data_IF_675287037529
#
_entry.id   IF_675287037529
#
_cell.length_a   1.000
_cell.length_b   1.000
_cell.length_c   1.000
_cell.angle_alpha   90.00
_cell.angle_beta   90.00
_cell.angle_gamma   90.00
#
_symmetry.space_group_name_H-M   'P 1'
#
loop_
_entity.id
_entity.type
_entity.pdbx_description
1 polymer ?
#
# COMPACT_ATOMS: atom_id res chain seq x y z
N UNK A 1 22.36 14.92 -12.46
CA UNK A 1 23.34 13.99 -12.17
C UNK A 1 24.51 14.34 -12.90
N UNK A 2 26.47 13.85 -12.66
CA UNK A 2 27.18 14.09 -13.73
C UNK A 2 27.42 13.27 -14.80
N UNK A 3 26.87 13.14 -16.01
CA UNK A 3 27.16 12.28 -16.86
C UNK A 3 28.70 11.40 -17.18
N UNK A 4 28.68 10.72 -16.36
CA UNK A 4 30.21 9.83 -16.39
C UNK A 4 30.63 8.51 -17.34
N UNK A 5 31.71 9.16 -17.80
CA UNK A 5 32.20 8.64 -19.06
C UNK A 5 33.69 7.91 -19.52
N UNK A 6 33.63 6.70 -19.18
CA UNK A 6 35.03 6.33 -19.40
C UNK A 6 35.44 5.46 -20.49
N UNK A 7 36.51 5.92 -20.81
CA UNK A 7 37.47 6.07 -22.71
C UNK A 7 38.39 5.09 -22.53
N UNK A 8 38.66 3.46 -23.22
CA UNK A 8 39.50 2.82 -22.89
C UNK A 8 40.26 2.66 -24.42
N UNK A 9 41.34 2.89 -24.40
CA UNK A 9 42.06 3.14 -26.16
C UNK A 9 43.90 3.33 -25.48
N UNK A 10 44.62 2.71 -26.14
CA UNK A 10 45.85 2.60 -26.52
C UNK A 10 46.58 3.75 -26.87
N UNK A 11 45.99 4.86 -27.65
CA UNK A 11 46.67 5.64 -28.19
C UNK A 11 45.77 7.17 -27.27
N UNK A 12 47.56 7.60 -26.72
CA UNK A 12 47.07 8.47 -25.74
C UNK A 12 46.93 9.84 -26.61
N UNK A 13 47.14 10.32 -27.60
CA UNK A 13 46.68 11.33 -28.28
C UNK A 13 45.21 11.54 -28.53
N UNK A 14 44.52 10.44 -29.19
CA UNK A 14 43.33 9.96 -28.96
C UNK A 14 42.03 10.69 -26.94
N UNK A 15 42.76 9.82 -26.74
CA UNK A 15 41.84 9.77 -24.93
C UNK A 15 42.49 11.37 -24.60
N UNK A 16 43.82 11.79 -24.98
CA UNK A 16 43.65 13.45 -24.46
C UNK A 16 42.54 14.58 -24.81
N UNK A 17 42.28 14.09 -26.23
CA UNK A 17 41.65 15.08 -27.15
C UNK A 17 40.21 14.97 -26.87
N UNK A 18 39.61 13.65 -26.84
CA UNK A 18 38.66 13.25 -25.73
C UNK A 18 38.41 13.49 -24.48
N UNK A 19 39.17 13.51 -23.73
CA UNK A 19 38.92 14.30 -22.37
C UNK A 19 38.70 15.39 -22.12
N UNK A 20 39.54 16.10 -23.23
CA UNK A 20 39.44 17.68 -23.21
C UNK A 20 38.59 18.65 -23.76
N UNK A 21 38.01 17.73 -24.83
CA UNK A 21 36.58 18.30 -25.59
C UNK A 21 35.43 18.30 -24.87
N UNK A 22 35.35 16.94 -24.17
CA UNK A 22 34.39 16.40 -23.41
C UNK A 22 33.85 16.95 -22.09
N UNK A 23 35.10 17.40 -21.43
CA UNK A 23 34.97 17.79 -20.10
C UNK A 23 34.42 19.47 -20.31
N UNK A 24 34.73 20.37 -21.49
CA UNK A 24 34.09 21.52 -21.84
C UNK A 24 33.14 21.33 -22.46
N UNK A 25 32.20 20.36 -22.48
CA UNK A 25 30.78 20.04 -22.42
C UNK A 25 30.29 19.80 -21.48
N UNK A 26 31.01 19.78 -20.46
CA UNK A 26 29.95 19.57 -19.01
C UNK A 26 30.29 17.76 -18.85
N UNK A 27 30.22 16.91 -19.24
CA UNK A 27 30.79 15.86 -19.28
C UNK A 27 32.20 15.22 -18.01
N UNK A 28 31.58 14.39 -17.03
CA UNK A 28 32.73 14.26 -16.93
C UNK A 28 33.72 12.50 -17.27
N UNK A 29 34.73 13.12 -17.89
CA UNK A 29 35.46 12.04 -18.17
C UNK A 29 36.91 11.73 -17.86
N UNK A 30 36.80 10.12 -17.55
CA UNK A 30 37.99 9.50 -17.13
C UNK A 30 38.42 8.43 -18.28
N UNK A 31 39.80 8.36 -18.35
CA UNK A 31 40.29 7.52 -19.23
C UNK A 31 41.51 6.14 -18.77
N UNK A 32 41.41 5.35 -20.18
CA UNK A 32 42.13 4.12 -19.29
C UNK A 32 42.86 3.85 -20.39
N UNK A 33 44.27 3.51 -20.70
CA UNK A 33 45.39 2.84 -21.89
C UNK A 33 45.38 1.28 -21.90
N UNK A 34 44.84 0.55 -21.12
CA UNK A 34 45.00 -0.78 -21.41
C UNK A 34 43.01 -1.24 -20.83
N UNK A 35 43.28 -2.83 -20.67
CA UNK A 35 42.32 -3.75 -19.86
C UNK A 35 42.30 -3.57 -18.54
N UNK A 36 43.80 -3.33 -17.84
CA UNK A 36 43.56 -3.60 -16.41
C UNK A 36 43.20 -2.50 -15.81
N UNK A 37 43.68 -1.61 -16.04
CA UNK A 37 43.42 -0.11 -15.94
C UNK A 37 42.22 0.16 -16.17
N UNK A 38 41.58 -0.23 -17.54
CA UNK A 38 39.66 -0.62 -17.33
C UNK A 38 39.63 -1.02 -16.58
N UNK A 39 39.39 -1.98 -15.90
CA UNK A 39 38.85 -2.74 -14.78
C UNK A 39 38.78 -2.52 -13.52
N UNK A 40 40.12 -1.65 -13.37
CA UNK A 40 40.00 -1.19 -11.89
C UNK A 40 39.48 0.48 -12.27
N UNK A 41 39.13 1.53 -12.93
CA UNK A 41 38.39 2.49 -13.35
C UNK A 41 37.02 1.99 -13.34
N UNK A 42 36.54 1.35 -13.86
CA UNK A 42 35.15 0.67 -14.11
C UNK A 42 34.46 0.46 -12.90
N UNK A 43 35.25 -0.10 -11.64
CA UNK A 43 35.30 0.01 -10.56
C UNK A 43 34.82 1.17 -9.51
N UNK A 44 36.09 1.63 -9.86
CA UNK A 44 36.35 2.80 -9.08
C UNK A 44 35.42 4.12 -9.09
N UNK A 45 35.33 4.57 -10.62
CA UNK A 45 34.68 5.48 -11.13
C UNK A 45 33.45 5.62 -11.26
N UNK A 46 32.82 4.08 -11.49
CA UNK A 46 31.44 3.97 -11.46
C UNK A 46 30.71 4.80 -12.72
N UNK A 47 31.74 4.37 -13.84
CA UNK A 47 31.04 5.48 -15.35
C UNK A 47 29.46 4.66 -15.64
N UNK A 48 28.79 5.78 -16.08
CA UNK A 48 27.87 4.92 -17.02
C UNK A 48 27.48 4.76 -18.11
N UNK A 49 28.58 5.07 -19.28
CA UNK A 49 28.69 5.20 -20.34
C UNK A 49 30.31 4.68 -20.23
N UNK A 50 30.58 3.80 -21.17
CA UNK A 50 32.01 3.31 -21.47
C UNK A 50 32.14 2.83 -22.83
N UNK A 51 33.68 3.41 -23.84
CA UNK A 51 34.19 3.65 -24.37
C UNK A 51 35.10 2.47 -25.10
N UNK A 52 34.88 1.22 -25.33
CA UNK A 52 36.39 0.08 -25.56
C UNK A 52 36.64 0.40 -26.66
N UNK A 53 38.11 0.34 -26.98
CA UNK A 53 38.66 0.09 -28.06
C UNK A 53 38.70 -1.67 -28.33
N UNK A 54 38.36 -2.18 -29.24
CA UNK A 54 38.27 -3.09 -30.07
C UNK A 54 39.84 -4.15 -29.34
N UNK A 55 40.81 -3.61 -29.86
CA UNK A 55 42.06 -3.70 -29.64
C UNK A 55 43.10 -3.31 -28.57
N UNK A 56 43.01 -3.54 -27.28
CA UNK A 56 44.24 -2.78 -26.35
C UNK A 56 45.64 -3.78 -26.30
N UNK A 57 46.02 -3.44 -25.86
CA UNK A 57 48.05 -4.16 -25.77
C UNK A 57 47.80 -5.47 -24.88
N UNK A 58 47.10 -5.55 -23.88
CA UNK A 58 46.64 -6.68 -22.85
C UNK A 58 45.73 -7.50 -23.09
N UNK A 59 44.71 -7.34 -24.01
CA UNK A 59 43.39 -7.78 -23.20
C UNK A 59 42.61 -7.52 -25.18
N UNK A 60 41.36 -8.41 -25.85
CA UNK A 60 41.21 -7.82 -26.50
C UNK A 60 39.91 -7.08 -25.75
N UNK A 61 39.15 -6.03 -26.32
CA UNK A 61 38.06 -5.36 -25.99
C UNK A 61 37.09 -5.96 -26.53
N UNK A 62 36.58 -6.92 -26.86
CA UNK A 62 35.41 -7.94 -27.08
C UNK A 62 35.25 -8.65 -26.04
N UNK A 63 36.25 -9.06 -25.49
CA UNK A 63 36.54 -9.82 -24.26
C UNK A 63 36.19 -9.41 -22.75
N UNK A 64 36.48 -8.27 -23.10
CA UNK A 64 36.27 -7.15 -21.85
C UNK A 64 34.80 -6.75 -21.73
N UNK A 65 34.69 -6.46 -22.77
CA UNK A 65 32.86 -6.27 -23.16
C UNK A 65 32.48 -7.20 -22.49
N UNK A 66 32.56 -8.74 -22.87
CA UNK A 66 32.20 -9.90 -22.16
C UNK A 66 32.28 -10.06 -20.83
N UNK A 67 32.67 -9.17 -20.33
CA UNK A 67 33.20 -9.65 -18.69
C UNK A 67 32.02 -8.30 -18.31
N UNK A 68 32.32 -6.86 -18.66
CA UNK A 68 31.95 -5.93 -18.09
C UNK A 68 30.20 -6.01 -18.27
N UNK A 69 29.89 -6.77 -19.42
CA UNK A 69 28.23 -6.47 -19.82
C UNK A 69 27.59 -7.73 -18.55
N UNK A 70 28.28 -8.68 -18.21
CA UNK A 70 27.82 -9.71 -16.93
C UNK A 70 27.97 -9.04 -15.89
N UNK A 71 29.02 -8.22 -15.47
CA UNK A 71 29.23 -7.78 -14.04
C UNK A 71 28.33 -6.43 -14.05
N UNK A 72 28.50 -5.80 -15.04
CA UNK A 72 27.61 -4.20 -14.87
C UNK A 72 26.67 -4.34 -16.16
N UNK A 73 25.43 -4.83 -15.42
CA UNK A 73 24.33 -4.91 -17.06
C UNK A 73 23.08 -3.66 -17.07
N UNK A 74 23.68 -2.45 -16.49
CA UNK A 74 22.73 -1.09 -15.95
C UNK A 74 24.15 -0.24 -16.56
N UNK A 75 24.85 -0.63 -16.97
CA UNK A 75 26.26 0.21 -17.79
C UNK A 75 26.04 0.02 -19.08
N UNK A 76 25.77 1.39 -20.06
CA UNK A 76 26.70 0.95 -21.65
C UNK A 76 27.26 1.08 -22.05
N UNK A 77 28.01 0.45 -23.24
CA UNK A 77 29.06 0.28 -23.59
C UNK A 77 29.29 -0.01 -25.19
N UNK A 78 30.39 1.15 -25.52
CA UNK A 78 30.40 1.50 -27.55
C UNK A 78 31.44 0.99 -27.48
N UNK A 79 31.75 0.46 -28.35
CA UNK A 79 33.07 -0.37 -29.12
C UNK A 79 33.68 0.61 -30.16
N UNK A 80 35.06 0.50 -30.09
CA UNK A 80 35.79 1.40 -31.13
C UNK A 80 36.73 0.94 -31.90
N UNK A 81 36.62 0.49 -33.65
CA UNK A 81 37.06 -0.19 -34.12
C UNK A 81 37.77 0.33 -35.33
N UNK A 82 38.92 -0.16 -35.84
CA UNK A 82 39.08 0.00 -36.95
C UNK A 82 38.62 -0.36 -38.45
N UNK A 83 38.72 0.20 -39.73
CA UNK A 83 38.12 0.24 -40.24
C UNK A 83 38.58 -1.34 -41.52
N UNK A 84 37.17 -2.11 -41.71
CA UNK A 84 37.84 -3.50 -42.07
C UNK A 84 37.20 -4.49 -41.51
N UNK A 85 36.52 -4.15 -40.26
CA UNK A 85 36.23 -5.12 -38.77
C UNK A 85 34.76 -5.66 -38.94
N UNK A 86 33.76 -5.24 -39.59
CA UNK A 86 32.23 -5.48 -39.86
C UNK A 86 32.04 -6.82 -39.21
N UNK A 87 33.06 -7.78 -39.08
CA UNK A 87 32.78 -9.46 -38.37
C UNK A 87 32.87 -8.90 -36.68
N UNK A 88 33.65 -7.80 -36.30
CA UNK A 88 34.12 -7.70 -34.85
C UNK A 88 32.78 -6.61 -34.40
N UNK A 89 32.11 -5.78 -35.16
CA UNK A 89 31.14 -4.67 -35.01
C UNK A 89 30.22 -6.16 -35.04
N UNK A 90 29.53 -6.87 -35.68
CA UNK A 90 28.80 -7.68 -35.49
C UNK A 90 28.88 -8.48 -33.93
N UNK A 91 29.80 -9.31 -33.90
CA UNK A 91 30.15 -10.02 -32.89
C UNK A 91 29.90 -8.93 -31.27
N UNK A 92 30.23 -7.63 -31.60
CA UNK A 92 30.50 -6.83 -30.22
C UNK A 92 28.50 -6.37 -29.99
N UNK A 93 28.07 -6.40 -30.93
CA UNK A 93 26.58 -6.33 -30.72
C UNK A 93 25.87 -7.63 -29.80
N UNK A 94 26.00 -8.47 -30.77
CA UNK A 94 26.10 -9.81 -30.24
C UNK A 94 26.36 -10.27 -28.58
N UNK A 95 27.45 -9.50 -28.01
CA UNK A 95 27.92 -10.13 -26.90
C UNK A 95 27.59 -8.17 -26.14
N UNK A 96 26.63 -7.36 -26.21
CA UNK A 96 26.06 -6.33 -25.76
C UNK A 96 26.43 -5.29 -25.67
N UNK A 97 27.10 -4.86 -26.86
CA UNK A 97 27.84 -3.33 -27.13
C UNK A 97 26.18 -2.65 -27.60
N UNK A 98 26.12 -1.81 -26.92
CA UNK A 98 24.79 -0.96 -27.23
C UNK A 98 24.99 -0.64 -28.82
N UNK A 99 26.18 -0.01 -28.84
CA UNK A 99 26.63 0.55 -30.73
C UNK A 99 27.86 0.57 -31.05
N UNK A 100 28.63 0.93 -31.81
CA UNK A 100 30.18 0.62 -32.52
C UNK A 100 30.17 2.33 -32.77
N UNK A 101 31.66 2.36 -33.19
CA UNK A 101 31.91 3.37 -34.00
C UNK A 101 33.41 3.26 -34.59
N UNK A 102 33.42 3.76 -35.96
CA UNK A 102 34.71 3.18 -36.59
C UNK A 102 35.69 4.28 -36.72
N UNK A 103 37.25 4.23 -36.18
CA UNK A 103 38.25 4.93 -36.46
C UNK A 103 39.04 5.20 -37.60
N UNK A 104 38.64 6.55 -37.99
CA UNK A 104 39.24 7.89 -37.54
C UNK A 104 37.80 8.07 -36.50
N UNK A 105 37.96 8.57 -35.62
CA UNK A 105 36.65 8.83 -35.04
C UNK A 105 36.39 10.26 -34.98
N UNK A 106 34.86 11.00 -35.63
CA UNK A 106 35.16 12.27 -35.45
C UNK A 106 34.53 12.72 -33.91
N UNK A 107 35.27 14.06 -33.67
CA UNK A 107 34.36 14.35 -31.93
C UNK A 107 32.66 14.14 -32.04
N UNK A 108 32.16 15.00 -32.97
CA UNK A 108 30.61 14.75 -33.72
C UNK A 108 29.58 13.48 -33.24
N UNK A 109 30.51 12.67 -33.71
CA UNK A 109 30.04 11.64 -33.93
C UNK A 109 30.11 10.53 -32.71
N UNK A 110 31.01 11.05 -31.92
CA UNK A 110 30.65 10.73 -30.32
C UNK A 110 29.92 11.29 -29.64
N UNK A 111 29.77 12.84 -30.01
CA UNK A 111 28.80 13.46 -29.08
C UNK A 111 27.56 12.76 -29.26
N UNK A 112 26.99 12.50 -30.69
CA UNK A 112 25.71 11.86 -30.86
C UNK A 112 25.38 10.55 -30.11
N UNK A 113 26.64 9.52 -29.93
CA UNK A 113 26.40 8.29 -29.57
C UNK A 113 26.58 8.51 -27.62
N UNK A 114 27.30 9.55 -27.11
CA UNK A 114 26.72 10.04 -25.76
C UNK A 114 25.51 10.58 -26.05
N UNK A 115 25.08 10.90 -26.42
CA UNK A 115 23.75 11.73 -26.03
C UNK A 115 22.47 10.63 -26.21
N UNK A 116 22.85 9.78 -27.51
CA UNK A 116 22.18 8.44 -27.41
C UNK A 116 21.67 7.51 -25.75
N UNK A 117 23.17 7.13 -25.63
CA UNK A 117 23.39 6.62 -24.53
C UNK A 117 22.79 7.04 -23.15
N UNK A 118 22.99 8.32 -23.29
CA UNK A 118 22.72 8.29 -22.03
C UNK A 118 21.12 8.93 -21.67
N UNK A 119 20.15 9.22 -23.44
CA UNK A 119 18.60 9.26 -23.64
C UNK A 119 18.38 7.63 -23.20
N UNK A 120 19.28 6.78 -24.11
CA UNK A 120 18.93 4.94 -23.32
C UNK A 120 18.86 4.61 -21.99
N UNK A 121 19.84 5.33 -20.86
CA UNK A 121 20.11 4.80 -19.61
C UNK A 121 18.54 6.28 -19.39
N UNK A 122 18.22 6.97 -19.40
CA UNK A 122 17.37 7.62 -18.85
C UNK A 122 15.99 6.84 -19.01
N UNK A 123 15.89 6.90 -20.05
CA UNK A 123 14.35 5.76 -20.82
C UNK A 123 14.21 4.64 -19.67
N UNK A 124 15.44 3.57 -19.44
CA UNK A 124 15.73 2.54 -19.08
C UNK A 124 15.16 3.03 -17.27
N UNK A 125 16.23 4.03 -16.97
CA UNK A 125 15.63 4.32 -15.38
C UNK A 125 14.39 4.42 -15.48
N UNK A 126 13.36 5.28 -16.21
CA UNK A 126 12.23 5.83 -16.60
C UNK A 126 11.15 4.55 -16.56
N UNK A 127 11.51 3.56 -17.19
CA UNK A 127 11.15 2.69 -17.60
C UNK A 127 11.23 1.48 -16.18
N UNK A 128 11.96 1.36 -15.88
CA UNK A 128 12.34 0.77 -14.34
C UNK A 128 11.23 1.23 -13.60
N UNK A 129 11.55 2.57 -13.20
CA UNK A 129 10.49 3.14 -11.90
C UNK A 129 9.09 2.99 -12.40
N UNK A 130 8.76 3.05 -13.60
CA UNK A 130 7.51 2.82 -14.31
C UNK A 130 7.17 1.41 -13.64
N UNK A 131 8.06 0.35 -14.04
CA UNK A 131 7.88 -0.79 -14.12
C UNK A 131 7.52 -1.42 -12.60
N UNK A 132 8.39 -0.85 -11.43
CA UNK A 132 8.37 -0.61 -10.31
C UNK A 132 6.85 -0.06 -9.58
N UNK A 133 6.59 1.05 -10.12
CA UNK A 133 5.10 1.91 -10.04
C UNK A 133 3.85 0.71 -10.34
N UNK A 134 4.25 0.06 -11.85
CA UNK A 134 2.96 -1.05 -12.27
C UNK A 134 3.08 -2.17 -11.29
N UNK A 135 4.26 -2.46 -10.43
CA UNK A 135 4.08 -3.77 -9.98
C UNK A 135 3.85 -3.33 -8.81
N UNK A 136 4.11 -1.98 -8.38
CA UNK A 136 3.08 -2.06 -6.63
C UNK A 136 1.55 -1.57 -7.25
N UNK A 137 1.60 -0.59 -8.73
CA UNK A 137 0.17 -1.20 -8.71
C UNK A 137 -0.53 -2.74 -9.02
N UNK A 138 -0.14 -3.32 -9.65
CA UNK A 138 -0.27 -4.66 -9.87
C UNK A 138 -0.35 -5.71 -8.24
N UNK A 139 0.55 -5.42 -7.26
CA UNK A 139 0.70 -6.00 -5.77
C UNK A 139 0.30 -5.42 -5.35
N UNK A 140 -0.52 -4.27 -5.06
CA UNK A 140 -1.19 -3.43 -4.11
C UNK A 140 -2.46 -3.48 -4.78
N UNK A 141 -3.12 -4.15 -6.14
CA UNK A 141 -4.61 -4.60 -6.43
C UNK A 141 -5.45 -4.87 -5.40
N UNK A 142 -5.53 -4.91 -4.25
CA UNK A 142 -6.31 -5.25 -3.03
C UNK A 142 -6.37 -3.62 -2.06
N UNK A 143 -5.51 -2.51 -2.12
CA UNK A 143 -4.96 -1.32 -1.45
C UNK A 143 -6.04 -0.26 -2.08
N UNK A 144 -7.36 0.19 -1.79
CA UNK A 144 -7.46 1.22 -2.43
C UNK A 144 -7.56 2.34 -1.64
N UNK A 145 -7.48 3.73 -2.54
CA UNK A 145 -7.46 4.86 -1.76
C UNK A 145 -7.14 5.73 -2.75
N UNK A 146 -7.55 6.93 -2.85
CA UNK A 146 -6.95 8.62 -3.48
C UNK A 146 -6.93 9.58 -2.16
N UNK A 147 -7.74 9.46 -1.14
CA UNK A 147 -7.24 9.81 -0.12
C UNK A 147 -6.24 10.92 0.43
N UNK A 148 -5.52 11.87 0.72
CA UNK A 148 -4.60 12.09 0.77
C UNK A 148 -3.95 11.75 2.43
N UNK A 149 -4.98 11.11 3.48
CA UNK A 149 -4.51 9.73 4.61
C UNK A 149 -4.20 8.99 3.96
N UNK A 150 -5.04 8.40 2.97
CA UNK A 150 -4.32 6.64 2.34
C UNK A 150 -3.21 6.82 1.32
N UNK A 151 -3.38 8.03 1.06
CA UNK A 151 -1.66 8.26 0.48
C UNK A 151 -0.61 8.41 1.42
N UNK A 152 -1.00 9.05 2.51
CA UNK A 152 -0.07 8.90 3.60
C UNK A 152 0.77 7.60 3.99
N UNK A 153 -0.26 6.76 4.30
CA UNK A 153 -0.32 5.51 4.56
C UNK A 153 0.59 4.49 3.79
N UNK A 154 0.11 4.68 2.61
CA UNK A 154 1.07 4.04 1.22
C UNK A 154 2.59 4.51 1.30
N UNK A 155 2.74 5.66 1.55
CA UNK A 155 3.74 6.01 1.54
C UNK A 155 4.83 5.28 2.83
N UNK A 156 4.04 5.35 3.92
CA UNK A 156 4.46 4.73 5.67
C UNK A 156 5.03 3.11 4.83
N UNK A 157 3.84 2.44 4.26
CA UNK A 157 4.31 1.46 4.08
C UNK A 157 5.17 1.22 3.16
N UNK A 158 5.74 1.50 1.91
CA UNK A 158 6.68 1.78 0.86
C UNK A 158 7.98 1.65 2.06
N UNK A 159 7.98 2.41 2.57
CA UNK A 159 9.62 2.59 3.72
C UNK A 159 9.33 1.86 4.74
N UNK A 160 8.64 1.33 5.49
CA UNK A 160 8.23 -0.16 6.66
C UNK A 160 8.54 -1.40 5.66
N UNK A 161 7.78 -1.88 4.89
CA UNK A 161 8.15 -3.17 4.25
C UNK A 161 9.50 -3.79 3.75
N UNK A 162 10.65 -3.04 3.36
CA UNK A 162 11.66 -3.35 3.40
C UNK A 162 12.42 -3.63 4.54
N UNK A 163 11.95 -3.30 5.78
CA UNK A 163 12.49 -3.23 7.32
C UNK A 163 12.28 -4.39 8.04
N UNK A 164 12.85 -5.03 8.50
CA UNK A 164 12.35 -6.07 9.52
C UNK A 164 11.61 -5.21 11.39
N UNK A 165 11.37 -4.17 10.97
CA UNK A 165 10.77 -3.29 11.78
C UNK A 165 9.40 -4.07 11.83
N UNK A 166 8.65 -3.70 13.12
CA UNK A 166 7.41 -4.50 14.18
C UNK A 166 6.66 -3.09 13.67
N UNK A 167 5.22 -3.96 13.17
CA UNK A 167 4.31 -2.61 12.44
C UNK A 167 3.23 -3.24 13.48
N UNK A 168 2.68 -1.96 14.48
CA UNK A 168 1.65 -2.03 14.70
C UNK A 168 0.20 -1.30 13.78
N UNK A 169 -0.88 -1.73 13.45
CA UNK A 169 -1.82 -1.06 13.05
C UNK A 169 -3.27 -0.69 13.66
N UNK A 170 -3.71 0.29 13.91
CA UNK A 170 -4.47 0.40 14.87
C UNK A 170 -5.80 0.92 13.81
N UNK A 171 -7.06 0.73 14.43
CA UNK A 171 -8.20 1.48 13.83
C UNK A 171 -9.54 0.22 13.34
N UNK A 172 -10.63 1.02 13.22
CA UNK A 172 -11.97 -0.05 13.66
C UNK A 172 -12.03 -1.11 12.95
N UNK A 173 -13.04 -1.88 13.17
CA UNK A 173 -13.07 -3.09 12.43
C UNK A 173 -13.58 -3.12 11.23
N UNK A 174 -12.58 -3.84 9.68
CA UNK A 174 -13.23 -3.89 9.03
C UNK A 174 -12.76 -2.03 7.68
N UNK A 175 -11.71 -1.82 8.76
CA UNK A 175 -11.29 -0.61 7.73
C UNK A 175 -10.30 -1.26 7.09
N UNK A 176 -9.79 -2.00 6.83
CA UNK A 176 -8.73 -2.82 6.02
C UNK A 176 -7.17 -3.08 6.49
N UNK A 177 -7.44 -3.14 7.91
CA UNK A 177 -6.04 -3.72 8.54
C UNK A 177 -5.15 -4.90 7.95
N UNK A 178 -5.73 -6.22 7.71
CA UNK A 178 -5.74 -7.16 7.15
C UNK A 178 -4.76 -7.38 6.00
N UNK A 179 -5.71 -6.39 5.21
CA UNK A 179 -5.13 -6.05 3.67
C UNK A 179 -3.68 -4.91 4.03
N UNK A 180 -3.31 -4.25 4.32
CA UNK A 180 -2.30 -3.48 5.05
C UNK A 180 -1.44 -4.33 5.34
N UNK A 181 -1.98 -5.03 6.08
CA UNK A 181 -0.49 -5.99 6.64
C UNK A 181 -0.26 -7.20 5.46
N UNK A 182 -0.79 -7.54 4.56
CA UNK A 182 -0.35 -8.52 3.29
C UNK A 182 0.21 -7.56 2.58
N UNK A 183 -0.21 -5.84 2.34
CA UNK A 183 0.83 -5.43 1.40
C UNK A 183 1.96 -4.73 2.14
N UNK A 184 2.34 -4.55 3.36
CA UNK A 184 3.90 -4.62 3.79
C UNK A 184 4.29 -5.61 3.49
N UNK A 185 4.07 -6.79 3.61
CA UNK A 185 4.56 -8.66 3.40
C UNK A 185 5.02 -7.99 1.89
N UNK A 186 4.00 -8.31 1.05
CA UNK A 186 4.38 -8.12 -0.25
C UNK A 186 5.56 -7.36 -1.06
N UNK A 187 5.64 -6.24 -0.13
CA UNK A 187 6.43 -5.44 -0.59
C UNK A 187 7.96 -5.49 0.15
N UNK A 188 7.95 -6.18 1.12
CA UNK A 188 8.75 -6.49 1.99
C UNK A 188 10.31 -7.66 1.24
N UNK A 189 11.54 -7.65 1.49
CA UNK A 189 12.42 -8.40 1.49
C UNK A 189 12.25 -9.75 1.28
N UNK A 190 10.99 -10.36 2.46
CA UNK A 190 10.27 -11.53 2.71
C UNK A 190 9.25 -11.58 1.97
N UNK A 191 8.96 -11.39 0.91
CA UNK A 191 7.63 -11.18 0.22
C UNK A 191 7.46 -12.74 -0.53
N UNK A 192 8.28 -13.14 -1.06
CA UNK A 192 8.44 -14.60 -1.39
C UNK A 192 8.63 -15.98 -0.54
N UNK A 193 8.39 -15.37 0.98
CA UNK A 193 7.99 -16.29 2.22
C UNK A 193 6.60 -16.03 2.75
N UNK A 194 6.42 -17.37 3.77
CA UNK A 194 5.01 -17.16 4.24
C UNK A 194 4.89 -16.05 5.04
N UNK A 195 3.67 -15.91 4.55
CA UNK A 195 2.33 -14.99 5.46
C UNK A 195 1.18 -15.93 6.10
N UNK A 196 1.34 -15.57 7.28
CA UNK A 196 0.72 -16.33 8.42
C UNK A 196 0.09 -15.46 9.26
N UNK A 197 -1.25 -15.45 8.99
CA UNK A 197 -2.41 -14.25 9.31
C UNK A 197 -3.05 -15.48 10.55
N UNK A 198 -3.47 -14.92 11.70
CA UNK A 198 -4.15 -15.72 12.87
C UNK A 198 -4.80 -14.40 13.55
N UNK A 199 -5.92 -14.44 13.75
CA UNK A 199 -6.66 -13.90 14.55
C UNK A 199 -6.52 -14.24 15.74
N UNK A 200 -6.60 -13.30 16.83
CA UNK A 200 -6.28 -13.65 18.53
C UNK A 200 -7.52 -14.21 19.05
N UNK A 201 -8.86 -13.44 18.57
CA UNK A 201 -10.37 -13.06 18.90
C UNK A 201 -11.04 -14.49 18.65
N UNK A 202 -10.47 -15.19 17.87
CA UNK A 202 -11.70 -16.44 17.02
C UNK A 202 -11.80 -17.28 17.21
N UNK A 203 -10.35 -18.20 18.44
CA UNK A 203 -9.81 -18.75 18.82
C UNK A 203 -10.17 -18.69 20.36
N UNK A 204 -10.46 -20.02 21.13
CA UNK A 204 -10.20 -20.37 22.54
C UNK A 204 -8.66 -20.18 23.59
N UNK A 205 -9.01 -19.19 23.79
CA UNK A 205 -7.61 -19.31 24.57
C UNK A 205 -6.22 -20.14 24.65
N UNK A 206 -6.83 -21.54 25.02
CA UNK A 206 -5.96 -22.91 25.12
C UNK A 206 -5.83 -23.11 23.73
N UNK A 207 -6.28 -23.43 22.65
CA UNK A 207 -6.44 -23.96 21.59
C UNK A 207 -5.42 -22.34 20.38
N UNK A 208 -5.84 -21.17 20.81
CA UNK A 208 -4.77 -19.93 20.47
C UNK A 208 -3.24 -20.13 20.79
N UNK A 209 -2.79 -20.60 22.45
CA UNK A 209 -1.84 -21.04 22.46
C UNK A 209 -0.95 -22.11 21.56
N UNK A 210 -1.73 -23.30 21.78
CA UNK A 210 -1.41 -24.91 20.81
C UNK A 210 -1.45 -24.29 19.53
N UNK A 211 -2.07 -23.29 18.83
CA UNK A 211 -1.94 -23.36 17.40
C UNK A 211 -0.97 -22.11 17.03
N UNK A 212 -0.49 -21.25 18.06
CA UNK A 212 0.72 -20.56 17.78
C UNK A 212 2.13 -20.89 17.84
N UNK A 213 2.19 -21.47 18.77
CA UNK A 213 3.28 -21.96 19.48
C UNK A 213 3.48 -23.34 19.60
N UNK A 214 2.47 -24.02 19.31
CA UNK A 214 2.61 -25.89 18.95
C UNK A 214 2.57 -26.51 20.10
N UNK A 215 2.50 -27.81 19.84
CA UNK A 215 2.17 -28.48 21.49
C UNK A 215 2.82 -30.42 21.08
N UNK A 216 3.46 -30.65 22.02
CA UNK A 216 3.71 -32.19 22.18
C UNK A 216 2.59 -32.90 22.91
N UNK A 217 3.00 -34.43 22.22
CA UNK A 217 1.97 -35.30 22.55
C UNK A 217 2.00 -35.29 23.84
N UNK A 218 0.86 -35.63 24.19
CA UNK A 218 0.08 -35.49 25.76
C UNK A 218 0.51 -34.13 26.54
N UNK A 219 0.47 -33.02 25.60
CA UNK A 219 0.32 -31.68 26.46
C UNK A 219 -1.32 -31.46 26.73
N UNK A 220 -2.29 -31.73 26.91
CA UNK A 220 -2.94 -31.51 27.24
C UNK A 220 -4.47 -32.72 26.92
N UNK A 221 -5.61 -32.93 27.53
CA UNK A 221 -6.96 -33.47 26.70
C UNK A 221 -7.21 -33.56 25.48
N UNK A 222 -6.70 -34.46 24.63
CA UNK A 222 -7.05 -34.50 23.08
C UNK A 222 -5.54 -34.44 22.57
N UNK A 223 -4.68 -34.43 22.83
CA UNK A 223 -3.32 -34.31 21.97
C UNK A 223 -2.75 -35.69 21.94
N UNK A 224 -2.85 -36.18 20.81
CA UNK A 224 -2.51 -37.26 20.26
C UNK A 224 -1.56 -37.18 19.48
N UNK A 225 -0.90 -36.59 19.36
CA UNK A 225 0.03 -36.17 18.44
C UNK A 225 0.99 -34.75 18.55
N UNK A 226 2.21 -34.74 18.47
CA UNK A 226 3.05 -33.58 18.14
C UNK A 226 2.44 -32.75 16.98
N UNK A 227 2.19 -31.33 17.24
CA UNK A 227 1.62 -30.36 15.91
C UNK A 227 2.75 -29.43 16.35
N UNK A 228 3.32 -28.55 15.39
CA UNK A 228 3.92 -27.31 15.02
C UNK A 228 3.02 -26.20 14.87
N UNK A 229 3.58 -25.27 15.55
CA UNK A 229 2.55 -23.66 15.91
C UNK A 229 3.54 -22.98 14.47
N UNK A 230 2.00 -21.97 14.34
CA UNK A 230 2.40 -20.99 13.16
C UNK A 230 3.55 -20.33 13.44
N UNK A 231 3.90 -20.55 14.57
CA UNK A 231 5.38 -19.27 14.59
C UNK A 231 6.23 -20.29 14.16
N UNK A 232 6.41 -21.35 13.63
CA UNK A 232 7.37 -22.12 13.18
C UNK A 232 6.87 -22.35 11.75
N UNK A 233 5.78 -22.16 11.45
CA UNK A 233 5.08 -22.06 10.13
C UNK A 233 5.54 -20.83 9.38
N UNK A 234 5.51 -19.44 10.33
CA UNK A 234 6.09 -18.51 9.99
C UNK A 234 7.68 -18.34 9.47
N UNK A 235 8.61 -19.10 9.93
CA UNK A 235 10.24 -19.23 10.45
C UNK A 235 10.65 -18.59 8.75
N UNK A 236 11.64 -17.51 9.17
CA UNK A 236 12.19 -16.79 7.52
C UNK A 236 10.55 -16.00 7.36
N UNK A 237 9.62 -16.19 7.32
CA UNK A 237 8.34 -14.83 6.76
C UNK A 237 7.92 -13.93 7.65
N UNK A 238 6.64 -13.52 7.51
CA UNK A 238 6.04 -13.13 8.23
C UNK A 238 4.22 -13.37 9.43
N UNK A 239 4.37 -13.18 9.88
CA UNK A 239 3.45 -13.49 11.10
C UNK A 239 2.30 -12.52 11.51
N UNK A 240 1.57 -11.97 10.74
CA UNK A 240 0.08 -10.92 11.22
C UNK A 240 -0.85 -11.78 12.49
N UNK A 241 -0.78 -11.37 13.55
CA UNK A 241 -1.34 -11.01 14.65
C UNK A 241 -2.57 -9.82 14.57
N UNK A 242 -3.81 -10.37 14.31
CA UNK A 242 -5.33 -9.89 14.42
C UNK A 242 -5.79 -9.80 15.67
N UNK A 243 -6.29 -8.60 16.38
CA UNK A 243 -6.92 -8.53 17.49
C UNK A 243 -6.28 -8.34 18.87
N UNK A 244 -5.02 -8.23 18.52
CA UNK A 244 -4.24 -8.37 19.60
C UNK A 244 -4.83 -7.76 20.84
N UNK A 245 -5.19 -6.98 20.89
CA UNK A 245 -5.97 -6.26 22.44
C UNK A 245 -7.02 -7.36 22.99
N UNK A 246 -7.06 -8.53 22.32
CA UNK A 246 -7.86 -9.49 22.77
C UNK A 246 -7.13 -10.53 23.64
N UNK A 247 -6.34 -10.96 23.69
CA UNK A 247 -5.17 -11.71 24.18
C UNK A 247 -5.06 -11.35 25.51
N UNK A 248 -4.74 -12.53 26.72
CA UNK A 248 -4.88 -12.69 28.15
C UNK A 248 -3.58 -12.10 28.28
N UNK A 249 -3.48 -11.68 29.50
CA UNK A 249 -2.36 -11.00 30.34
C UNK A 249 -1.12 -12.50 30.34
N UNK A 250 -1.69 -13.39 30.55
CA UNK A 250 -0.62 -14.51 30.65
C UNK A 250 -0.18 -15.25 29.34
N UNK A 251 -1.23 -15.00 28.37
CA UNK A 251 -0.77 -15.08 26.40
C UNK A 251 0.49 -13.69 26.39
N UNK A 252 0.44 -12.83 26.93
CA UNK A 252 0.95 -11.63 26.31
C UNK A 252 2.06 -11.86 26.79
N UNK A 253 2.73 -12.54 28.09
CA UNK A 253 4.32 -12.97 28.48
C UNK A 253 4.92 -14.08 27.26
N UNK A 254 4.19 -14.70 26.65
CA UNK A 254 4.40 -15.70 26.33
C UNK A 254 5.04 -14.92 24.67
N UNK A 255 3.70 -13.92 24.25
CA UNK A 255 4.50 -13.34 23.11
C UNK A 255 5.28 -12.03 23.39
N UNK A 256 5.45 -11.70 24.50
CA UNK A 256 6.89 -10.87 24.86
C UNK A 256 7.94 -11.67 24.20
N UNK A 257 8.34 -13.08 24.85
CA UNK A 257 9.17 -13.82 24.82
C UNK A 257 9.74 -13.91 23.18
N UNK A 258 8.81 -14.45 22.10
CA UNK A 258 9.07 -14.64 20.77
C UNK A 258 9.49 -13.25 20.02
N UNK A 259 8.76 -12.51 20.57
CA UNK A 259 9.10 -11.00 20.07
C UNK A 259 10.26 -10.10 20.13
N UNK A 260 10.48 -10.92 21.59
CA UNK A 260 12.20 -9.76 21.98
C UNK A 260 13.60 -11.16 21.99
N UNK A 261 12.95 -12.19 22.05
CA UNK A 261 14.41 -13.34 22.27
C UNK A 261 14.14 -14.15 20.86
N UNK A 262 13.41 -14.00 19.97
CA UNK A 262 13.01 -14.51 19.25
C UNK A 262 13.09 -16.33 19.67
N UNK A 263 12.62 -16.44 20.55
CA UNK A 263 12.76 -18.32 21.22
C UNK A 263 11.24 -18.28 21.64
N UNK A 264 10.51 -19.24 22.07
CA UNK A 264 9.37 -19.59 22.62
C UNK A 264 9.26 -21.40 22.89
N UNK A 265 8.39 -21.88 23.59
CA UNK A 265 8.80 -23.46 23.84
C UNK A 265 7.18 -24.09 23.27
N UNK A 266 7.21 -25.00 22.87
CA UNK A 266 5.75 -25.74 22.44
C UNK A 266 5.24 -26.15 23.68
N UNK A 267 4.04 -26.14 23.71
CA UNK A 267 3.23 -26.46 25.13
C UNK A 267 3.27 -27.82 25.60
N UNK A 268 3.53 -28.05 26.55
CA UNK A 268 4.08 -29.23 27.01
C UNK A 268 5.77 -29.96 27.07
N UNK A 269 6.09 -28.65 26.27
CA UNK A 269 7.50 -29.11 26.05
C UNK A 269 8.46 -27.77 26.99
N UNK A 270 9.77 -28.74 27.85
CA UNK A 270 10.68 -27.78 28.14
C UNK A 270 11.95 -26.85 27.16
N UNK A 271 11.73 -27.78 25.64
CA UNK A 271 12.90 -27.40 24.56
C UNK A 271 12.60 -25.69 23.73
N UNK A 272 13.50 -25.14 23.99
CA UNK A 272 13.57 -23.97 23.25
C UNK A 272 13.73 -24.01 22.33
N UNK A 273 12.74 -23.21 21.29
CA UNK A 273 12.85 -23.25 19.57
C UNK A 273 13.05 -21.86 19.13
N UNK A 274 14.24 -21.74 18.32
CA UNK A 274 14.69 -20.40 17.95
C UNK A 274 13.83 -20.16 16.45
N UNK A 275 12.84 -19.11 15.95
CA UNK A 275 12.78 -18.68 15.06
C UNK A 275 12.88 -16.86 14.40
N UNK A 276 12.95 -16.74 13.17
CA UNK A 276 12.59 -15.51 12.91
C UNK A 276 12.18 -14.96 12.18
N UNK A 277 11.12 -14.02 12.90
CA UNK A 277 9.77 -13.94 11.99
C UNK A 277 9.50 -12.55 11.99
N UNK A 278 8.94 -11.79 11.22
CA UNK A 278 8.59 -10.49 11.02
C UNK A 278 7.66 -10.26 12.06
N UNK A 279 7.07 -9.73 12.62
CA UNK A 279 5.57 -9.19 13.52
C UNK A 279 5.24 -8.01 12.82
N UNK A 280 3.71 -8.21 12.02
CA UNK A 280 2.92 -6.95 12.15
C UNK A 280 1.83 -7.91 12.90
N UNK A 281 1.26 -6.72 14.45
CA UNK A 281 -0.11 -6.85 14.83
C UNK A 281 -0.50 -5.68 14.44
N UNK A 282 -2.32 -5.96 14.83
CA UNK A 282 -3.22 -5.17 14.07
C UNK A 282 -4.19 -5.19 15.42
N UNK A 283 -5.02 -4.22 15.94
CA UNK A 283 -6.35 -4.09 17.09
C UNK A 283 -7.15 -2.70 16.07
N UNK A 284 -8.74 -2.88 17.49
CA UNK A 284 -9.39 -2.23 17.01
C UNK A 284 -9.50 -1.30 18.52
N UNK A 285 -8.84 -1.89 19.47
CA UNK A 285 -8.42 -1.51 20.71
C UNK A 285 -7.30 -0.36 20.94
N UNK A 286 -7.31 0.76 21.56
CA UNK A 286 -6.36 1.76 22.15
C UNK A 286 -5.54 1.18 22.97
N UNK A 287 -4.46 0.39 22.81
CA UNK A 287 -3.42 -0.50 23.41
C UNK A 287 -2.63 0.43 24.76
N UNK A 288 -2.56 1.97 24.26
CA UNK A 288 -1.82 2.59 25.37
C UNK A 288 -2.65 3.04 25.98
N UNK A 289 -3.84 2.98 26.09
CA UNK A 289 -4.84 3.02 27.37
C UNK A 289 -4.98 2.28 28.05
N UNK A 290 -4.86 0.65 27.28
CA UNK A 290 -4.96 -0.70 27.96
C UNK A 290 -3.40 -0.72 28.57
N UNK A 291 -2.43 -0.18 28.50
CA UNK A 291 -1.68 -0.53 29.51
C UNK A 291 -1.68 0.65 30.78
N UNK A 292 -2.41 2.08 30.53
CA UNK A 292 -2.67 2.63 31.35
C UNK A 292 -3.40 1.77 32.70
N UNK A 293 -4.54 1.11 32.01
CA UNK A 293 -5.17 0.34 33.24
C UNK A 293 -4.71 -1.09 33.59
N UNK A 294 -3.52 -1.61 32.73
CA UNK A 294 -3.04 -2.59 33.40
C UNK A 294 -3.19 -3.74 32.61
N UNK A 295 -3.68 -3.40 31.73
CA UNK A 295 -4.63 -4.97 30.93
C UNK A 295 -3.80 -5.30 29.63
N UNK A 296 -2.91 -4.21 29.32
CA UNK A 296 -1.98 -4.60 28.72
C UNK A 296 -0.19 -4.61 29.02
N UNK A 297 0.59 -5.01 29.00
CA UNK A 297 1.91 -5.55 29.24
C UNK A 297 2.66 -4.03 28.49
N UNK A 298 3.05 -2.91 29.38
CA UNK A 298 4.31 -2.01 28.98
C UNK A 298 5.35 -2.53 27.62
N UNK A 299 5.88 -3.27 28.48
CA UNK A 299 6.77 -3.77 27.43
C UNK A 299 7.02 -4.90 26.62
N UNK A 300 5.64 -5.00 25.83
CA UNK A 300 5.04 -5.91 24.64
C UNK A 300 4.78 -4.59 23.74
N UNK A 301 3.70 -3.93 24.67
CA UNK A 301 3.44 -2.62 23.54
C UNK A 301 4.49 -2.20 22.71
N UNK A 302 5.53 -1.62 23.71
CA UNK A 302 7.15 -1.33 23.25
C UNK A 302 8.06 -2.10 21.72
N UNK A 303 7.98 -3.47 22.29
CA UNK A 303 7.97 -4.41 21.27
C UNK A 303 7.26 -4.60 20.21
N UNK A 304 6.06 -4.29 20.09
CA UNK A 304 5.16 -4.12 18.85
C UNK A 304 4.98 -2.91 18.03
N UNK A 305 4.96 -1.66 18.83
CA UNK A 305 4.85 -0.51 18.62
C UNK A 305 5.73 0.02 18.17
N UNK A 306 6.66 -0.77 16.91
CA UNK A 306 8.27 0.46 16.13
C UNK A 306 7.49 1.05 15.11
N UNK A 307 6.82 0.76 14.35
CA UNK A 307 5.95 1.62 13.53
C UNK A 307 4.72 1.56 13.69
N UNK A 308 3.78 2.70 14.11
CA UNK A 308 2.49 2.91 14.20
C UNK A 308 1.84 3.12 13.14
N UNK A 309 0.82 2.86 12.58
CA UNK A 309 -0.24 3.01 11.38
C UNK A 309 -1.67 2.70 11.99
N UNK A 310 -2.01 4.71 12.11
CA UNK A 310 -3.45 4.18 12.21
C UNK A 310 -4.57 4.48 11.12
N UNK A 311 -5.29 3.65 10.58
CA UNK A 311 -6.21 3.08 9.36
C UNK A 311 -7.49 3.60 9.63
N UNK A 312 -7.44 5.38 9.19
CA UNK A 312 -8.82 5.75 9.58
C UNK A 312 -10.45 5.37 8.77
N UNK A 313 -11.48 4.90 10.05
CA UNK A 313 -12.67 4.64 9.51
C UNK A 313 -13.34 5.36 8.42
N UNK A 314 -14.12 4.73 7.59
CA UNK A 314 -14.48 5.06 6.33
C UNK A 314 -14.90 6.13 6.20
N UNK A 315 -15.81 6.65 7.15
CA UNK A 315 -16.33 8.55 7.15
C UNK A 315 -15.50 9.30 7.16
N UNK A 316 -14.35 9.13 7.19
CA UNK A 316 -13.10 10.46 7.47
C UNK A 316 -12.55 9.93 6.08
N UNK A 317 -12.57 9.38 4.86
CA UNK A 317 -12.35 8.80 3.91
C UNK A 317 -13.08 8.95 2.79
N UNK A 318 -14.80 9.53 2.82
CA UNK A 318 -15.48 9.33 1.97
C UNK A 318 -15.05 9.55 0.61
N UNK A 319 -14.04 9.74 0.10
CA UNK A 319 -13.65 10.38 -1.87
C UNK A 319 -13.59 9.24 -1.88
N UNK A 320 -12.43 7.73 -0.75
CA UNK A 320 -12.27 6.60 -1.39
C UNK A 320 -13.35 5.75 -1.84
N UNK A 321 -14.66 6.36 -1.34
CA UNK A 321 -15.87 5.27 -1.29
C UNK A 321 -16.31 4.76 -3.21
N UNK A 322 -16.07 6.28 -4.20
CA UNK A 322 -16.59 5.90 -5.30
C UNK A 322 -15.61 4.40 -5.77
N UNK A 323 -14.66 4.89 -5.44
CA UNK A 323 -13.09 3.98 -6.47
C UNK A 323 -14.13 2.69 -5.49
N UNK A 324 -13.69 2.10 -4.13
CA UNK A 324 -14.31 0.97 -3.49
C UNK A 324 -15.30 0.72 -4.45
N UNK A 325 -16.75 1.31 -4.48
CA UNK A 325 -17.76 0.72 -4.92
C UNK A 325 -17.49 0.04 -6.22
N UNK A 326 -16.66 1.14 -7.04
CA UNK A 326 -16.13 0.62 -8.93
C UNK A 326 -15.73 -1.12 -8.86
N UNK A 327 -14.50 -1.02 -7.56
CA UNK A 327 -13.87 -1.95 -7.76
C UNK A 327 -14.34 -3.64 -7.08
N UNK A 328 -15.30 -2.97 -5.94
CA UNK A 328 -16.63 -4.25 -5.94
C UNK A 328 -17.17 -5.12 -6.80
N UNK A 329 -17.74 -3.79 -7.13
CA UNK A 329 -18.95 -3.99 -8.58
C UNK A 329 -17.63 -4.41 -9.66
N UNK A 330 -16.86 -4.52 -9.85
CA UNK A 330 -16.19 -5.34 -11.05
C UNK A 330 -15.70 -6.67 -10.82
N UNK A 331 -15.15 -6.77 -9.96
CA UNK A 331 -14.97 -8.47 -8.83
C UNK A 331 -16.41 -8.99 -9.68
N UNK A 332 -17.60 -8.32 -8.73
CA UNK A 332 -18.81 -8.85 -9.20
C UNK A 332 -19.32 -9.13 -10.62
N UNK A 333 -18.63 -8.31 -11.74
CA UNK A 333 -19.05 -8.61 -12.97
C UNK A 333 -18.89 -8.97 -13.70
N UNK A 334 -17.38 -9.53 -13.26
CA UNK A 334 -16.39 -10.86 -13.77
C UNK A 334 -17.11 -12.33 -12.87
N UNK A 335 -17.74 -12.38 -11.85
CA UNK A 335 -17.70 -13.68 -11.25
C UNK A 335 -19.26 -13.88 -11.39
N UNK A 336 -19.86 -12.89 -11.88
CA UNK A 336 -21.27 -13.07 -12.08
C UNK A 336 -21.97 -13.01 -13.74
N UNK A 337 -21.06 -12.83 -14.77
CA UNK A 337 -20.66 -12.31 -16.04
C UNK A 337 -22.17 -11.22 -16.32
N UNK A 338 -22.19 -10.30 -15.60
CA UNK A 338 -23.15 -9.51 -15.55
C UNK A 338 -22.98 -8.10 -15.41
N UNK A 339 -23.49 -7.19 -16.23
CA UNK A 339 -23.21 -5.78 -16.37
C UNK A 339 -23.67 -4.80 -14.96
N UNK A 340 -22.87 -4.66 -14.20
CA UNK A 340 -23.22 -3.79 -12.79
C UNK A 340 -23.34 -2.10 -13.10
N UNK A 341 -24.12 -1.01 -12.37
CA UNK A 341 -23.45 0.16 -12.40
C UNK A 341 -24.59 0.66 -11.66
N UNK A 342 -23.62 1.46 -10.68
CA UNK A 342 -23.86 2.37 -9.81
C UNK A 342 -24.21 3.63 -10.58
N UNK A 343 -25.09 4.51 -10.35
CA UNK A 343 -25.53 5.45 -10.88
C UNK A 343 -24.56 6.79 -9.66
N UNK A 344 -24.59 7.95 -10.29
CA UNK A 344 -24.08 8.60 -9.47
C UNK A 344 -24.16 8.96 -8.54
N UNK A 345 -26.16 9.32 -7.96
CA UNK A 345 -26.86 9.40 -6.92
C UNK A 345 -26.78 8.56 -6.20
N UNK A 346 -26.68 7.07 -6.54
CA UNK A 346 -25.95 6.13 -5.53
C UNK A 346 -25.32 6.51 -4.90
N UNK A 347 -24.01 6.47 -5.63
CA UNK A 347 -22.69 6.85 -4.98
C UNK A 347 -22.78 7.77 -3.97
N UNK A 348 -23.47 9.37 -4.03
CA UNK A 348 -23.52 10.18 -3.54
C UNK A 348 -24.45 10.28 -1.63
N UNK A 349 -25.20 8.84 -2.03
CA UNK A 349 -25.86 8.51 -1.00
C UNK A 349 -25.09 7.69 0.18
N UNK A 350 -24.19 6.97 -0.97
CA UNK A 350 -23.46 5.87 -0.34
C UNK A 350 -21.68 6.71 0.28
N UNK A 351 -21.50 7.54 -0.20
CA UNK A 351 -20.81 9.00 0.61
C UNK A 351 -21.24 9.57 1.75
N UNK A 352 -22.90 9.59 2.15
CA UNK A 352 -23.22 10.06 3.10
C UNK A 352 -23.35 9.58 4.29
N UNK A 353 -23.51 7.61 4.25
CA UNK A 353 -23.55 7.01 4.96
C UNK A 353 -22.55 6.78 5.68
N UNK A 354 -22.29 6.60 7.57
CA UNK A 354 -21.77 6.94 8.56
C UNK A 354 -20.62 5.40 8.16
N UNK A 355 -20.99 4.19 7.72
CA UNK A 355 -20.26 2.96 7.61
C UNK A 355 -19.68 2.71 9.10
N UNK A 356 -20.36 1.97 9.39
CA UNK A 356 -19.73 1.77 11.17
C UNK A 356 -19.04 0.61 11.45
N UNK A 357 -19.41 -0.75 9.80
CA UNK A 357 -18.44 -1.43 9.84
C UNK A 357 -17.68 -1.52 8.86
N UNK A 358 -17.30 0.15 8.47
CA UNK A 358 -16.34 0.13 7.44
C UNK A 358 -16.66 -0.63 6.10
N UNK A 359 -14.90 -0.75 5.32
CA UNK A 359 -14.87 -1.13 3.98
C UNK A 359 -15.61 -2.59 4.07
N UNK A 360 -15.79 -3.05 5.03
CA UNK A 360 -16.08 -4.88 5.09
C UNK A 360 -17.83 -4.83 4.91
N UNK A 361 -18.53 -3.48 5.83
CA UNK A 361 -19.89 -3.41 5.18
C UNK A 361 -20.30 -3.42 3.82
N UNK A 362 -19.10 -2.21 3.51
CA UNK A 362 -19.87 -1.66 2.03
C UNK A 362 -19.44 -2.25 0.90
N UNK A 363 -18.64 -3.37 1.41
CA UNK A 363 -18.30 -4.69 0.80
C UNK A 363 -19.75 -5.70 0.94
N UNK A 364 -20.39 -6.12 1.90
CA UNK A 364 -21.60 -7.14 1.89
C UNK A 364 -22.61 -6.40 1.29
N UNK A 365 -22.50 -4.96 1.26
CA UNK A 365 -23.75 -3.94 0.85
C UNK A 365 -23.49 -3.87 -0.33
N UNK A 366 -22.77 -4.25 -0.73
CA UNK A 366 -22.59 -4.10 -2.83
C UNK A 366 -22.73 -6.00 -2.78
N UNK A 367 -22.04 -6.82 -2.32
CA UNK A 367 -22.39 -8.36 -2.56
C UNK A 367 -23.71 -8.47 -2.85
N UNK A 368 -24.94 -7.78 -1.73
CA UNK A 368 -26.03 -8.13 -1.87
C UNK A 368 -26.86 -7.30 -2.33
N UNK A 369 -26.07 -6.20 -3.25
CA UNK A 369 -27.05 -5.73 -3.99
C UNK A 369 -26.80 -5.89 -5.68
N UNK A 370 -25.56 -6.77 -5.40
CA UNK A 370 -25.46 -7.01 -6.91
C UNK A 370 -25.94 -8.36 -7.00
N UNK A 371 -26.35 -9.09 -5.84
CA UNK A 371 -27.14 -10.66 -6.23
C UNK A 371 -28.55 -10.09 -6.18
N UNK A 372 -29.24 -9.09 -5.42
CA UNK A 372 -30.78 -8.42 -5.69
C UNK A 372 -30.60 -7.68 -6.63
N UNK A 373 -30.00 -7.45 -7.69
CA UNK A 373 -30.28 -6.51 -9.22
C UNK A 373 -30.82 -7.21 -10.31
N UNK A 374 -31.77 -6.81 -10.11
CA UNK A 374 -33.15 -7.14 -11.37
C UNK A 374 -32.41 -6.66 -12.69
N UNK A 375 -31.61 -6.20 -13.17
CA UNK A 375 -31.33 -5.22 -13.77
C UNK A 375 -29.57 -4.70 -13.59
N UNK A 376 -29.18 -3.95 -15.32
CA UNK A 376 -27.71 -3.62 -14.71
C UNK A 376 -27.53 -2.27 -13.72
N UNK A 377 -28.43 -1.60 -13.37
CA UNK A 377 -28.17 -0.22 -12.76
C UNK A 377 -28.69 -0.40 -11.20
N UNK A 378 -28.04 -0.57 -10.55
CA UNK A 378 -27.89 -0.40 -9.02
C UNK A 378 -29.50 0.67 -8.17
N UNK A 379 -30.11 0.24 -7.55
CA UNK A 379 -30.79 0.81 -6.99
C UNK A 379 -30.48 1.34 -4.99
N UNK A 380 -30.95 1.99 -4.12
CA UNK A 380 -30.89 2.08 -3.03
C UNK A 380 -31.63 0.66 -2.43
N UNK A 381 -32.76 0.23 -3.52
CA UNK A 381 -33.65 -0.73 -2.93
C UNK A 381 -32.93 -1.83 -2.72
N UNK A 382 -31.83 -2.20 -3.33
CA UNK A 382 -31.04 -3.14 -3.64
C UNK A 382 -30.31 -3.29 -2.08
N UNK A 383 -29.80 -2.18 -1.52
CA UNK A 383 -29.45 -2.42 -0.26
C UNK A 383 -29.82 -2.62 0.93
N UNK A 384 -28.88 -2.80 2.26
CA UNK A 384 -29.66 -3.12 3.35
C UNK A 384 -30.60 -1.89 4.24
N UNK A 385 -31.34 -2.21 4.74
CA UNK A 385 -32.64 -1.16 5.10
C UNK A 385 -31.72 -0.17 5.92
N UNK A 386 -30.80 -0.41 6.65
CA UNK A 386 -30.09 0.32 7.70
C UNK A 386 -29.24 1.26 6.90
N UNK A 387 -28.88 1.52 5.79
CA UNK A 387 -28.62 2.20 4.45
C UNK A 387 -29.80 3.58 3.97
N UNK A 388 -31.05 2.04 3.65
CA UNK A 388 -32.74 3.11 2.87
C UNK A 388 -32.69 3.89 4.22
N UNK A 389 -32.66 3.61 5.37
CA UNK A 389 -33.38 4.57 7.00
C UNK A 389 -32.47 5.51 7.23
N UNK A 390 -31.10 5.63 7.14
CA UNK A 390 -30.46 7.00 7.50
C UNK A 390 -30.59 8.16 6.19
N UNK A 391 -30.79 7.57 4.95
CA UNK A 391 -31.65 8.59 4.09
C UNK A 391 -32.85 9.36 4.34
N UNK A 392 -33.59 8.39 4.90
CA UNK A 392 -34.99 8.90 5.71
C UNK A 392 -34.61 10.19 7.08
N UNK A 393 -34.13 9.06 7.36
CA UNK A 393 -33.60 10.35 8.55
C UNK A 393 -32.94 12.23 8.02
N UNK A 394 -32.00 11.83 7.51
CA UNK A 394 -31.55 13.12 6.51
C UNK A 394 -32.43 14.12 6.01
N UNK A 395 -33.55 13.17 5.18
CA UNK A 395 -34.27 14.28 4.66
C UNK A 395 -35.84 14.51 5.46
N UNK A 396 -35.92 14.43 6.87
CA UNK A 396 -36.65 14.70 7.59
C UNK A 396 -37.80 14.12 7.44
N UNK A 397 -37.62 12.95 6.90
CA UNK A 397 -38.99 12.52 6.62
C UNK A 397 -38.87 10.96 7.55
N UNK A 398 -38.93 11.27 9.30
CA UNK A 398 -39.29 10.18 9.83
C UNK A 398 -40.31 9.98 9.38
N UNK A 399 -40.29 8.32 9.15
CA UNK A 399 -41.47 7.22 8.76
C UNK A 399 -42.28 7.57 10.15
N UNK A 400 -43.67 7.94 9.50
CA UNK A 400 -44.90 7.87 10.38
C UNK A 400 -45.66 6.61 10.81
N UNK A 401 -44.47 5.72 11.58
CA UNK A 401 -44.77 4.27 11.68
C UNK A 401 -44.32 4.14 13.17
N UNK A 402 -44.85 5.26 14.11
CA UNK A 402 -45.11 4.94 15.23
C UNK A 402 -46.19 5.19 15.11
N UNK A 403 -47.14 4.07 15.60
CA UNK A 403 -48.34 3.76 15.19
C UNK A 403 -48.71 4.14 16.73
N UNK A 404 -48.04 4.37 17.96
CA UNK A 404 -48.83 5.04 19.27
C UNK A 404 -49.30 6.13 19.40
N UNK A 405 -49.19 7.60 18.64
CA UNK A 405 -49.25 8.94 18.66
C UNK A 405 -50.70 9.12 18.70
N UNK A 406 -51.73 9.27 18.59
CA UNK A 406 -52.62 10.01 18.50
C UNK A 406 -52.75 10.97 17.52
N UNK A 407 -53.79 11.30 16.65
CA UNK A 407 -53.74 11.86 15.42
C UNK A 407 -53.69 13.96 15.90
N UNK A 408 -53.93 14.32 16.93
CA UNK A 408 -53.39 15.32 17.60
C UNK A 408 -51.85 15.33 17.60
N UNK A 409 -51.14 14.49 18.46
CA UNK A 409 -49.75 14.36 18.52
C UNK A 409 -49.04 14.05 17.33
N UNK A 410 -49.45 13.52 16.15
CA UNK A 410 -48.73 13.61 15.08
C UNK A 410 -48.75 14.75 14.44
N UNK A 411 -50.10 15.67 14.45
CA UNK A 411 -50.19 16.86 14.25
C UNK A 411 -49.14 17.96 14.46
N UNK A 412 -48.93 17.73 16.03
CA UNK A 412 -47.67 18.62 16.95
C UNK A 412 -46.62 18.56 16.76
N UNK A 413 -46.27 17.40 16.41
CA UNK A 413 -44.85 16.98 15.98
C UNK A 413 -44.76 17.06 14.52
N UNK A 414 -44.87 17.03 13.28
CA UNK A 414 -45.04 17.62 12.45
C UNK A 414 -45.39 19.60 11.83
N UNK A 415 -45.89 20.00 13.28
CA UNK A 415 -45.86 21.39 13.32
C UNK A 415 -44.59 22.02 14.02
N UNK A 416 -43.74 21.29 14.74
CA UNK A 416 -42.89 22.05 15.25
C UNK A 416 -41.49 21.66 14.32
N UNK A 417 -41.29 20.61 13.64
CA UNK A 417 -40.51 20.29 12.61
C UNK A 417 -40.68 21.55 11.23
N UNK A 418 -41.74 21.79 11.02
CA UNK A 418 -42.03 22.76 10.24
C UNK A 418 -41.53 24.51 10.31
N UNK A 419 -41.88 23.95 12.07
CA UNK A 419 -41.14 25.51 12.64
C UNK A 419 -39.95 25.61 12.44
N UNK A 420 -39.00 24.59 13.38
CA UNK A 420 -37.65 24.50 13.24
C UNK A 420 -37.18 24.88 11.74
N UNK A 421 -37.66 24.08 10.82
CA UNK A 421 -37.07 24.27 9.50
C UNK A 421 -36.79 25.65 9.20
N UNK A 422 -38.27 26.53 9.09
CA UNK A 422 -38.55 27.80 8.83
C UNK A 422 -37.59 28.75 9.35
N UNK A 423 -37.12 28.38 10.54
CA UNK A 423 -36.44 29.41 11.50
C UNK A 423 -35.25 29.39 11.00
N UNK A 424 -34.64 27.83 11.08
CA UNK A 424 -33.31 27.65 10.23
C UNK A 424 -32.96 27.98 9.05
N UNK A 425 -33.89 27.83 8.30
CA UNK A 425 -33.93 28.77 7.11
C UNK A 425 -34.16 30.47 6.91
N UNK A 426 -34.48 30.77 7.84
CA UNK A 426 -35.18 32.22 8.05
C UNK A 426 -33.81 32.68 9.37
N UNK A 427 -32.66 32.30 9.71
CA UNK A 427 -31.24 32.78 10.17
C UNK A 427 -31.98 33.40 11.50
N UNK A 428 -33.07 32.29 12.17
CA UNK A 428 -33.59 32.50 13.44
C UNK A 428 -34.23 33.96 13.80
N UNK A 429 -34.93 34.41 12.49
CA UNK A 429 -35.75 35.75 12.47
C UNK A 429 -37.12 35.12 12.34
N UNK A 430 -37.90 35.64 13.21
CA UNK A 430 -39.14 35.01 13.65
C UNK A 430 -40.57 35.54 12.20
N UNK A 431 -40.21 36.86 11.95
CA UNK A 431 -40.70 37.20 11.17
C UNK A 431 -40.90 36.82 9.12
N UNK A 432 -39.35 36.69 9.37
CA UNK A 432 -38.98 35.63 7.75
C UNK A 432 -39.77 33.99 8.08
N UNK A 433 -39.39 33.55 9.17
CA UNK A 433 -40.10 31.75 8.97
C UNK A 433 -41.72 31.94 9.79
N UNK A 434 -42.59 33.23 9.87
CA UNK A 434 -43.24 33.23 10.00
C UNK A 434 -43.99 33.56 8.12
N UNK A 435 -43.42 34.52 7.48
CA UNK A 435 -44.14 34.70 6.44
C UNK A 435 -43.67 33.41 5.33
N UNK A 436 -42.77 32.73 5.64
CA UNK A 436 -42.20 31.38 5.13
C UNK A 436 -43.84 30.27 4.88
N UNK A 437 -43.92 30.37 6.30
CA UNK A 437 -44.82 29.34 6.87
C UNK A 437 -46.41 29.50 6.23
N UNK A 438 -46.69 30.80 5.94
CA UNK A 438 -47.85 31.27 5.73
C UNK A 438 -48.15 32.00 6.79
N UNK A 439 -47.99 31.85 8.06
CA UNK A 439 -49.02 32.31 9.25
C UNK A 439 -48.16 33.44 9.88
N UNK A 440 -49.14 34.32 10.78
CA UNK A 440 -48.90 35.39 11.60
C UNK A 440 -47.70 35.30 12.45
N UNK A 441 -46.85 36.68 12.20
CA UNK A 441 -45.69 36.48 13.54
C UNK A 441 -46.26 35.99 14.81
N UNK A 442 -47.64 37.06 15.20
CA UNK A 442 -47.70 36.57 16.52
C UNK A 442 -48.60 35.14 16.33
N UNK A 443 -48.68 34.75 15.79
CA UNK A 443 -49.03 32.56 15.76
C UNK A 443 -47.78 31.88 15.77
N UNK A 444 -46.79 32.27 15.28
CA UNK A 444 -45.56 31.71 14.94
C UNK A 444 -45.57 31.75 16.45
N UNK A 445 -44.69 33.35 17.16
CA UNK A 445 -44.34 33.44 18.73
C UNK A 445 -45.43 32.30 19.57
N UNK A 446 -46.21 32.57 19.30
CA UNK A 446 -47.68 32.02 20.38
C UNK A 446 -47.11 30.23 20.25
N UNK A 447 -46.98 29.80 18.94
CA UNK A 447 -46.39 27.91 18.50
C UNK A 447 -45.17 27.74 19.19
N UNK A 448 -44.13 29.19 18.68
CA UNK A 448 -42.53 28.60 19.27
C UNK A 448 -42.92 29.20 21.16
N UNK A 449 -43.67 29.62 21.86
CA UNK A 449 -43.45 29.70 23.47
C UNK A 449 -44.24 28.05 23.65
N UNK A 450 -45.57 27.49 22.96
CA UNK A 450 -46.20 26.51 23.43
C UNK A 450 -45.48 25.12 23.64
N UNK A 451 -44.59 24.94 22.37
CA UNK A 451 -43.91 23.89 21.69
C UNK A 451 -42.47 24.10 22.15
N UNK A 452 -41.47 25.30 22.37
CA UNK A 452 -40.28 24.87 22.75
C UNK A 452 -40.11 25.78 23.55
N UNK A 453 -40.87 26.36 24.68
CA UNK A 453 -40.63 27.18 25.76
C UNK A 453 -40.60 26.05 27.00
N UNK A 454 -38.93 25.69 27.13
CA UNK A 454 -38.90 25.10 28.55
C UNK A 454 -37.51 25.62 29.26
#
# INVERSE_FOLDING_TARGET
MKNRILFVDDESKILRIFQASLTKKEYDVVTAANGQEARKKIFEYDPDVVFLDVRLPDVSGLDLLQDFVKLYPNKVFIMMTAFGDVENAVSAMKAGAFDYIVKPVKLNEIIILIEKAFEWLQMKQENALLKERLKIAETTNDLIGTSAVMKRIFQLIERVAPTDASVLLQGESGTGKSKIAEAIHRLSDRKDRPFIAVNCSSIPEQLLESELFGHEKGAFTGAVTSRKGKFEAANGGTIFLDEIGEISPSFQAKLLQVTQDKTFMRVGSNQLITVDVRIIAATNRDLKKMVEEGTFREDLYYRLNIVDIYVPPLRERKDDIPLLVEKFLDYHRQKYNRKFHAPKELIKLLQNYSWPGNVRELQNAIERAAVLCQNEELSIEDFPREIREEKESLLGVSTLEDRTLSLPQQLEEIEKMLILKALDEGLGQPAAAAKKLGISRQSLLYKMNKYFSK
#
